data_IF_868644341275
#
_entry.id   IF_868644341275
#
_cell.length_a   1.000
_cell.length_b   1.000
_cell.length_c   1.000
_cell.angle_alpha   90.00
_cell.angle_beta   90.00
_cell.angle_gamma   90.00
#
_symmetry.space_group_name_H-M   'P 1'
#
loop_
_entity.id
_entity.type
_entity.pdbx_description
1 polymer ?
#
# COMPACT_ATOMS: atom_id res chain seq x y z
N UNK A 1 23.94 22.93 -5.97
CA UNK A 1 22.72 22.48 -5.14
C UNK A 1 22.75 21.28 -4.88
N UNK A 2 22.95 20.47 -4.02
CA UNK A 2 22.92 19.12 -3.95
C UNK A 2 21.26 18.86 -3.32
N UNK A 3 20.78 17.97 -4.41
CA UNK A 3 19.56 17.44 -3.83
C UNK A 3 19.74 16.20 -3.21
N UNK A 4 19.03 16.38 -2.01
CA UNK A 4 19.26 15.45 -0.95
C UNK A 4 18.62 14.06 -1.75
N UNK A 5 19.36 13.59 -1.54
CA UNK A 5 19.62 11.53 -2.04
C UNK A 5 18.39 10.93 -1.36
N UNK A 6 17.23 11.18 -2.14
CA UNK A 6 16.02 10.08 -1.84
C UNK A 6 16.62 8.85 -1.46
N UNK A 7 16.45 8.28 0.52
CA UNK A 7 17.13 6.60 0.08
C UNK A 7 15.78 6.39 -0.87
N UNK A 8 16.09 4.94 -1.05
CA UNK A 8 15.57 4.24 -2.02
C UNK A 8 14.45 3.65 -0.69
N UNK A 9 13.23 3.76 -1.39
CA UNK A 9 12.06 3.26 -0.30
C UNK A 9 12.05 1.15 -0.73
N UNK A 10 13.10 0.81 0.33
CA UNK A 10 13.03 -0.35 0.13
C UNK A 10 11.77 -0.94 0.75
N UNK A 11 11.16 -1.81 0.06
CA UNK A 11 10.08 -2.62 0.04
C UNK A 11 10.83 -3.65 1.85
N UNK A 12 10.09 -3.62 2.71
CA UNK A 12 10.40 -4.89 3.45
C UNK A 12 10.87 -6.56 2.91
N UNK A 13 11.93 -7.01 3.20
CA UNK A 13 11.98 -8.95 3.10
C UNK A 13 10.63 -9.44 3.54
N UNK A 14 11.26 -10.79 3.71
CA UNK A 14 10.27 -11.35 4.59
C UNK A 14 9.59 -10.95 5.62
N UNK A 15 9.97 -10.52 6.65
CA UNK A 15 9.59 -9.94 7.72
C UNK A 15 9.58 -7.86 7.62
N UNK A 16 8.34 -7.54 8.11
CA UNK A 16 8.30 -6.14 8.35
C UNK A 16 9.19 -5.97 9.54
N UNK A 17 10.00 -5.35 9.25
CA UNK A 17 11.03 -4.93 10.64
C UNK A 17 11.02 -4.01 11.49
N UNK A 18 10.43 -4.04 12.46
CA UNK A 18 9.51 -3.31 13.88
C UNK A 18 11.89 -2.47 13.99
N UNK A 19 12.57 -2.38 13.48
CA UNK A 19 13.71 -2.12 13.85
C UNK A 19 14.21 -0.47 14.36
N UNK A 20 13.48 0.34 13.98
CA UNK A 20 13.98 1.69 13.89
C UNK A 20 13.60 2.46 15.18
N UNK A 21 14.49 2.52 16.35
CA UNK A 21 14.60 3.22 17.22
C UNK A 21 13.50 4.85 16.73
N UNK A 22 12.24 5.28 17.47
CA UNK A 22 11.41 5.98 17.14
C UNK A 22 12.27 7.38 16.80
N UNK A 23 13.23 8.21 17.70
CA UNK A 23 13.31 9.03 17.89
C UNK A 23 14.46 8.95 16.59
N UNK A 24 15.34 7.79 16.22
CA UNK A 24 16.25 7.91 14.65
C UNK A 24 14.58 7.99 13.44
N UNK A 25 13.60 7.86 13.53
CA UNK A 25 12.24 8.28 12.60
C UNK A 25 11.78 9.28 12.93
N UNK A 26 12.39 10.48 13.69
CA UNK A 26 11.75 11.64 13.86
C UNK A 26 10.66 11.38 14.60
N UNK A 27 10.22 10.73 15.58
CA UNK A 27 9.27 10.75 16.37
C UNK A 27 9.24 10.43 17.58
N UNK A 28 9.13 11.32 18.52
CA UNK A 28 9.23 11.49 19.63
C UNK A 28 8.35 10.09 20.38
N UNK A 29 9.29 9.49 21.44
CA UNK A 29 8.75 8.36 21.96
C UNK A 29 7.22 8.59 22.84
N UNK A 30 7.87 9.37 23.73
CA UNK A 30 6.92 9.54 25.09
C UNK A 30 5.45 10.18 24.68
N UNK A 31 5.67 11.44 23.07
CA UNK A 31 4.46 11.56 22.44
C UNK A 31 3.39 10.46 21.61
N UNK A 32 4.19 9.79 21.23
CA UNK A 32 3.85 8.62 20.35
C UNK A 32 3.35 7.52 21.15
N UNK A 33 3.71 7.05 22.53
CA UNK A 33 3.09 6.15 23.35
C UNK A 33 1.99 6.83 24.03
N UNK A 34 2.09 8.26 24.19
CA UNK A 34 0.47 8.91 24.83
C UNK A 34 -0.13 8.90 23.68
N UNK A 35 -0.26 8.99 22.58
CA UNK A 35 -1.20 8.86 21.21
C UNK A 35 -1.84 6.96 21.46
N UNK A 36 -0.49 6.41 21.33
CA UNK A 36 -0.97 5.17 21.03
C UNK A 36 -2.38 4.47 21.91
N UNK A 37 -2.15 4.64 23.63
CA UNK A 37 -2.52 4.56 24.55
C UNK A 37 -4.02 5.68 24.25
N UNK A 38 -4.49 6.58 23.88
CA UNK A 38 -5.75 7.38 23.43
C UNK A 38 -6.30 6.58 22.33
N UNK A 39 -5.49 5.69 21.85
CA UNK A 39 -6.67 4.95 20.66
C UNK A 39 -7.19 3.37 21.46
N UNK A 40 -8.62 3.30 20.58
CA UNK A 40 -9.28 1.74 20.80
C UNK A 40 -8.40 1.37 19.81
N UNK A 41 -7.73 0.54 19.76
CA UNK A 41 -7.14 -0.02 18.18
C UNK A 41 -7.85 -1.34 17.60
N UNK A 42 -8.96 -1.55 16.93
CA UNK A 42 -9.41 -3.05 16.62
C UNK A 42 -9.77 -2.90 15.27
N UNK A 43 -10.29 -4.39 15.00
CA UNK A 43 -10.68 -4.41 13.58
C UNK A 43 -11.87 -3.73 13.22
N UNK A 44 -12.54 -2.77 12.05
CA UNK A 44 -13.83 -1.88 12.28
C UNK A 44 -14.70 -3.36 11.30
N UNK A 45 -15.94 -3.17 11.78
CA UNK A 45 -16.63 -4.15 11.25
C UNK A 45 -17.30 -3.70 9.67
N UNK A 46 -16.91 -4.05 9.17
CA UNK A 46 -17.13 -3.31 7.81
C UNK A 46 -17.93 -4.01 6.34
N UNK A 47 -18.67 -3.84 5.48
CA UNK A 47 -19.12 -4.90 4.31
C UNK A 47 -19.20 -6.40 4.52
N UNK A 48 -19.82 -6.93 5.36
CA UNK A 48 -19.71 -8.31 6.04
C UNK A 48 -17.92 -8.92 5.95
N UNK A 49 -16.94 -7.80 6.54
CA UNK A 49 -15.76 -8.58 6.60
C UNK A 49 -16.09 -9.41 7.94
N UNK A 50 -15.39 -10.46 8.09
CA UNK A 50 -15.13 -11.30 9.27
C UNK A 50 -13.61 -11.17 10.05
N UNK A 51 -13.55 -9.93 10.86
CA UNK A 51 -12.30 -9.98 11.70
C UNK A 51 -12.31 -10.90 13.17
N UNK A 52 -12.75 -11.78 13.30
CA UNK A 52 -12.89 -12.41 14.30
C UNK A 52 -11.75 -13.12 14.64
N UNK A 53 -11.11 -13.31 15.48
CA UNK A 53 -9.66 -13.95 15.73
C UNK A 53 -8.07 -13.09 15.35
N UNK A 54 -8.76 -11.42 15.47
CA UNK A 54 -7.15 -10.89 15.13
C UNK A 54 -7.44 -10.70 13.39
N UNK A 55 -8.66 -10.99 12.51
CA UNK A 55 -8.35 -10.96 11.25
C UNK A 55 -8.80 -9.66 10.51
N UNK A 56 -7.39 -8.80 11.05
CA UNK A 56 -6.92 -7.51 10.56
C UNK A 56 -5.40 -7.39 10.25
N UNK A 57 -5.62 -5.98 9.65
CA UNK A 57 -4.19 -5.55 10.09
C UNK A 57 -4.16 -4.26 9.74
N UNK A 58 -3.13 -3.03 10.43
CA UNK A 58 -2.69 -1.79 10.19
C UNK A 58 -1.08 -1.70 10.67
N UNK A 59 -0.17 -1.13 9.81
CA UNK A 59 1.18 -0.94 9.87
C UNK A 59 1.23 0.74 9.75
N UNK A 60 2.01 1.23 10.41
CA UNK A 60 2.34 2.64 10.39
C UNK A 60 3.49 2.72 10.21
N UNK A 61 4.56 3.36 8.73
CA UNK A 61 5.90 3.72 8.77
C UNK A 61 6.10 5.50 8.58
N UNK A 62 6.72 5.59 8.98
CA UNK A 62 7.95 6.53 8.76
C UNK A 62 9.60 6.80 8.26
N UNK A 63 9.42 7.21 7.48
CA UNK A 63 11.46 7.25 6.76
C UNK A 63 11.30 6.04 6.43
N UNK A 64 10.46 4.86 5.96
CA UNK A 64 10.87 3.52 5.34
C UNK A 64 10.98 2.70 6.85
N UNK A 65 10.90 3.09 7.93
CA UNK A 65 10.88 2.34 9.33
C UNK A 65 9.34 2.13 9.56
N UNK A 66 9.20 0.92 10.06
CA UNK A 66 7.87 0.47 11.05
C UNK A 66 7.94 1.58 12.17
N UNK A 67 6.96 2.23 12.55
CA UNK A 67 6.31 2.72 13.81
C UNK A 67 5.30 2.14 14.95
N UNK A 68 4.38 1.21 14.09
CA UNK A 68 3.93 0.70 15.42
C UNK A 68 2.79 -0.01 13.77
N UNK A 69 2.14 -1.38 14.57
CA UNK A 69 1.93 -2.65 13.56
C UNK A 69 1.21 -3.22 14.73
N UNK A 70 -0.30 -3.63 14.20
CA UNK A 70 -1.22 -4.60 15.07
C UNK A 70 -2.18 -5.16 13.69
N UNK A 71 -3.02 -6.52 14.69
CA UNK A 71 -3.51 -7.36 14.06
C UNK A 71 -2.88 -8.57 13.62
N UNK A 72 -3.40 -9.50 12.37
CA UNK A 72 -2.46 -10.30 11.82
C UNK A 72 -2.27 -9.90 10.45
N UNK A 73 -0.36 -10.13 10.76
CA UNK A 73 0.40 -9.89 9.35
C UNK A 73 -0.42 -10.99 8.47
N UNK A 74 -0.33 -12.07 8.84
CA UNK A 74 -0.87 -13.25 7.28
C UNK A 74 -2.46 -13.06 7.09
N UNK A 75 -3.14 -12.09 7.91
CA UNK A 75 -4.23 -11.68 6.88
C UNK A 75 -4.18 -11.32 5.48
N UNK A 76 -5.21 -12.29 4.66
CA UNK A 76 -5.63 -12.03 3.65
C UNK A 76 -6.83 -11.72 3.03
N UNK A 77 -7.82 -10.11 2.87
CA UNK A 77 -8.75 -9.87 2.21
C UNK A 77 -8.80 -9.22 0.48
N UNK A 78 -10.35 -8.75 0.34
CA UNK A 78 -9.79 -8.72 -1.24
C UNK A 78 -9.95 -6.69 -0.58
N UNK A 79 -9.18 -5.80 -1.39
CA UNK A 79 -8.90 -4.69 -0.37
C UNK A 79 -9.99 -3.77 -1.87
N UNK A 80 -11.10 -4.80 -2.45
CA UNK A 80 -11.21 -3.58 -3.49
C UNK A 80 -10.49 -2.55 -4.31
N UNK A 81 -11.34 -1.42 -3.85
CA UNK A 81 -10.57 -0.08 -5.02
C UNK A 81 -9.05 0.38 -4.69
N UNK A 82 -8.23 -0.30 -3.79
CA UNK A 82 -7.25 -0.64 -3.39
C UNK A 82 -6.39 -1.43 -4.47
N UNK A 83 -7.12 -1.84 -5.43
CA UNK A 83 -6.79 -2.24 -6.91
C UNK A 83 -6.60 -1.67 -7.92
N UNK A 84 -7.22 -0.60 -7.61
CA UNK A 84 -6.62 0.80 -8.83
C UNK A 84 -5.41 1.32 -8.85
N UNK A 85 -4.85 1.26 -7.28
CA UNK A 85 -3.32 1.55 -7.21
C UNK A 85 -2.43 1.00 -7.70
N UNK A 86 -2.98 -0.39 -7.32
CA UNK A 86 -1.84 -1.39 -8.11
C UNK A 86 -2.15 -1.27 -9.78
N UNK A 87 -3.24 -1.13 -10.11
CA UNK A 87 -3.18 -0.31 -11.56
C UNK A 87 -2.40 0.39 -12.22
N UNK A 88 -2.74 1.94 -11.41
CA UNK A 88 -1.98 2.78 -12.14
C UNK A 88 -0.31 2.65 -11.91
N UNK A 89 0.05 1.38 -11.00
CA UNK A 89 1.59 1.37 -11.15
C UNK A 89 1.90 0.42 -12.29
N UNK A 90 1.26 -0.58 -12.37
CA UNK A 90 1.12 -1.32 -13.73
C UNK A 90 1.25 -0.48 -14.80
N UNK A 91 0.28 0.17 -15.21
CA UNK A 91 0.57 1.06 -16.29
C UNK A 91 1.42 2.02 -16.76
N UNK A 92 2.00 3.00 -15.27
CA UNK A 92 3.27 3.43 -15.40
C UNK A 92 4.72 2.49 -16.10
N UNK A 93 4.74 1.44 -15.19
CA UNK A 93 5.74 0.34 -15.76
C UNK A 93 5.54 -0.02 -17.42
N UNK A 94 4.15 -0.31 -17.57
CA UNK A 94 4.12 -0.17 -19.20
C UNK A 94 4.80 0.64 -20.56
N UNK A 95 4.06 2.22 -19.66
CA UNK A 95 4.49 3.54 -20.40
C UNK A 95 5.74 3.88 -20.32
N UNK A 96 6.54 3.44 -19.40
CA UNK A 96 7.96 3.66 -18.93
C UNK A 96 8.56 2.43 -20.21
N UNK A 97 8.36 1.33 -20.47
CA UNK A 97 8.75 0.35 -21.16
C UNK A 97 7.99 0.68 -22.77
N UNK A 98 7.48 1.65 -23.28
CA UNK A 98 6.43 2.31 -24.33
C UNK A 98 5.67 0.70 -25.30
N UNK A 99 5.62 0.50 -24.08
CA UNK A 99 3.70 -0.59 -24.38
C UNK A 99 2.68 0.35 -24.35
N UNK A 100 2.48 1.15 -24.42
CA UNK A 100 1.54 1.82 -24.00
C UNK A 100 1.74 3.43 -23.65
N UNK A 101 1.14 4.43 -24.93
CA UNK A 101 0.98 5.85 -24.99
C UNK A 101 -0.24 6.33 -24.08
N UNK A 102 -0.73 6.88 -22.99
CA UNK A 102 -1.88 7.99 -22.08
C UNK A 102 -2.56 8.66 -22.85
N UNK A 103 -2.01 8.76 -24.28
CA UNK A 103 -2.63 9.65 -24.65
C UNK A 103 -3.02 9.35 -25.79
N UNK A 104 -2.64 8.14 -26.44
CA UNK A 104 -3.52 7.35 -27.12
C UNK A 104 -4.36 7.11 -27.29
N UNK A 105 -5.44 6.18 -28.22
CA UNK A 105 -6.78 6.37 -28.26
C UNK A 105 -6.90 4.30 -27.85
N UNK A 106 -7.96 3.78 -26.47
CA UNK A 106 -7.65 2.79 -26.11
C UNK A 106 -7.68 1.53 -27.32
N UNK A 107 -8.28 1.89 -28.16
CA UNK A 107 -8.55 1.09 -29.29
C UNK A 107 -7.07 0.20 -29.99
N UNK A 108 -5.75 1.64 -30.11
CA UNK A 108 -4.29 1.30 -30.44
C UNK A 108 -3.71 0.46 -29.83
N UNK A 109 -3.71 -0.04 -28.39
CA UNK A 109 -3.34 -0.76 -27.58
C UNK A 109 -4.33 -2.24 -27.18
N UNK A 110 -5.27 -2.02 -27.30
CA UNK A 110 -6.79 -2.99 -26.23
C UNK A 110 -8.17 -2.86 -27.81
N UNK A 111 -7.91 -4.11 -28.50
CA UNK A 111 -9.00 -3.99 -29.13
C UNK A 111 -10.16 -4.71 -28.71
N UNK A 112 -10.13 -5.31 -27.21
CA UNK A 112 -11.29 -6.00 -26.69
C UNK A 112 -12.02 -7.49 -27.11
N UNK A 113 -11.18 -7.85 -28.26
CA UNK A 113 -11.29 -9.07 -29.02
C UNK A 113 -11.61 -10.30 -28.23
N UNK A 114 -12.83 -10.80 -28.02
CA UNK A 114 -13.57 -11.44 -27.38
C UNK A 114 -13.93 -11.24 -25.83
N UNK A 115 -13.49 -9.95 -25.63
CA UNK A 115 -14.41 -9.98 -24.26
C UNK A 115 -15.42 -8.58 -24.04
N UNK A 116 -15.84 -8.45 -25.26
CA UNK A 116 -17.27 -7.49 -25.82
C UNK A 116 -18.13 -8.34 -25.85
N UNK A 117 -19.33 -7.67 -25.78
CA UNK A 117 -20.40 -8.21 -25.96
C UNK A 117 -21.00 -8.55 -27.13
N UNK A 118 -20.81 -7.76 -28.23
CA UNK A 118 -20.51 -7.65 -29.68
C UNK A 118 -19.46 -7.21 -30.84
N UNK A 119 -19.55 -7.95 -31.90
CA UNK A 119 -18.64 -7.57 -32.74
C UNK A 119 -18.27 -6.15 -33.09
N UNK A 120 -17.36 -5.53 -32.97
CA UNK A 120 -16.59 -4.35 -33.46
C UNK A 120 -15.75 -4.06 -34.81
#
# INVERSE_FOLDING_TARGET
>A
MTHPSRLPVEFPSDEWLLDGDLESLGVDPGKWESFKSSLNIRGASWEGEDHTGNQWGVVVTRRGGVIGSWGDPEYRFQTASVGKAFTWAAFGLAHDAGMVDPDDPVNATWTGEGELSHEH
#
